data_IF_198752813312
#
_entry.id   IF_198752813312
#
_cell.length_a   1.000
_cell.length_b   1.000
_cell.length_c   1.000
_cell.angle_alpha   90.00
_cell.angle_beta   90.00
_cell.angle_gamma   90.00
#
_symmetry.space_group_name_H-M   'P 1'
#
loop_
_entity.id
_entity.type
_entity.pdbx_description
1 polymer ?
#
# COMPACT_ATOMS: atom_id res chain seq x y z
N UNK A 1 5.46 -20.70 20.88
CA UNK A 1 4.50 -21.28 19.87
C UNK A 1 3.46 -20.55 19.18
N UNK A 2 3.63 -18.99 18.95
CA UNK A 2 2.36 -18.57 18.90
C UNK A 2 2.65 -18.06 17.36
N UNK A 3 3.30 -17.97 16.65
CA UNK A 3 3.79 -18.25 15.14
C UNK A 3 2.46 -18.99 14.72
N UNK A 4 2.16 -20.05 15.22
CA UNK A 4 1.20 -21.21 15.02
C UNK A 4 -0.54 -20.75 15.19
N UNK A 5 -0.63 -19.69 16.07
CA UNK A 5 -1.43 -19.85 16.76
C UNK A 5 -2.68 -18.13 16.86
N UNK A 6 -1.81 -17.61 15.43
CA UNK A 6 -2.63 -16.16 14.81
C UNK A 6 -2.57 -15.31 16.10
N UNK A 7 -1.22 -15.29 16.90
CA UNK A 7 -1.13 -14.32 17.58
C UNK A 7 0.04 -13.64 17.92
N UNK A 8 -0.19 -11.92 17.68
CA UNK A 8 0.93 -11.18 17.74
C UNK A 8 2.56 -11.08 17.20
N UNK A 9 2.37 -12.12 15.95
CA UNK A 9 3.48 -12.68 15.34
C UNK A 9 3.54 -12.76 14.02
N UNK A 10 4.69 -12.69 13.25
CA UNK A 10 4.96 -12.13 11.97
C UNK A 10 3.92 -12.50 10.85
N UNK A 11 2.98 -11.82 9.85
CA UNK A 11 2.08 -11.50 9.29
C UNK A 11 2.92 -12.48 7.90
N UNK A 12 4.07 -12.10 7.96
CA UNK A 12 4.15 -12.77 6.40
C UNK A 12 4.60 -14.09 6.68
N UNK A 13 5.47 -14.86 7.89
CA UNK A 13 5.08 -16.35 8.31
C UNK A 13 4.26 -16.84 8.08
N UNK A 14 2.91 -16.22 8.71
CA UNK A 14 1.99 -16.55 8.88
C UNK A 14 1.13 -17.56 7.46
N UNK A 15 0.88 -16.19 6.89
CA UNK A 15 0.18 -16.72 5.30
C UNK A 15 1.60 -17.08 4.81
N UNK A 16 2.58 -17.54 5.06
CA UNK A 16 3.68 -18.60 4.22
C UNK A 16 3.18 -19.89 4.63
N UNK A 17 3.30 -19.81 5.98
CA UNK A 17 2.60 -21.32 6.77
C UNK A 17 1.28 -22.06 6.34
N UNK A 18 0.13 -20.78 6.28
CA UNK A 18 -1.35 -21.23 5.61
C UNK A 18 -1.48 -21.31 4.37
N UNK A 19 -0.89 -20.95 3.27
CA UNK A 19 -0.15 -21.14 2.01
C UNK A 19 0.05 -22.65 1.60
N UNK A 20 1.36 -22.64 1.89
CA UNK A 20 2.25 -23.81 1.94
C UNK A 20 2.34 -25.31 3.14
N UNK A 21 1.52 -25.02 3.85
CA UNK A 21 2.07 -26.10 5.49
C UNK A 21 2.97 -26.08 6.04
N UNK A 22 2.99 -26.20 7.67
CA UNK A 22 4.14 -25.91 8.15
C UNK A 22 5.35 -27.32 7.95
N UNK A 23 4.63 -28.44 7.25
CA UNK A 23 5.36 -29.57 6.88
C UNK A 23 6.94 -28.93 5.89
N UNK A 24 6.55 -27.86 5.12
CA UNK A 24 7.48 -27.22 4.20
C UNK A 24 8.63 -26.36 4.61
N UNK A 25 8.39 -25.88 5.56
CA UNK A 25 9.67 -24.98 6.66
C UNK A 25 10.27 -26.49 7.74
N UNK A 26 11.54 -25.80 7.81
CA UNK A 26 12.69 -26.27 8.69
C UNK A 26 13.29 -25.63 9.46
N UNK A 27 13.33 -25.97 10.50
CA UNK A 27 13.96 -25.09 12.18
C UNK A 27 14.99 -25.49 12.59
N UNK A 28 16.35 -24.31 12.22
CA UNK A 28 17.51 -24.94 12.54
C UNK A 28 17.94 -23.79 13.56
N UNK A 29 18.23 -24.40 14.97
CA UNK A 29 19.12 -23.52 15.71
C UNK A 29 20.07 -24.07 15.53
N UNK A 30 20.95 -21.90 15.26
CA UNK A 30 22.49 -21.57 14.92
C UNK A 30 23.32 -21.54 15.50
N UNK A 31 22.76 -20.99 16.78
CA UNK A 31 24.05 -20.67 18.31
C UNK A 31 22.63 -20.69 19.55
N UNK A 32 23.64 -21.40 20.34
CA UNK A 32 22.99 -20.93 21.66
C UNK A 32 24.26 -20.10 22.67
N UNK A 33 23.45 -19.42 23.15
CA UNK A 33 24.40 -18.35 24.13
C UNK A 33 24.87 -18.97 25.08
N UNK A 34 26.38 -18.58 25.24
CA UNK A 34 26.56 -18.77 26.37
C UNK A 34 26.33 -18.05 27.74
N UNK A 35 26.07 -18.81 28.61
CA UNK A 35 25.90 -17.99 29.77
C UNK A 35 26.25 -16.89 30.55
N UNK A 36 27.69 -16.36 29.74
CA UNK A 36 28.24 -15.03 30.30
C UNK A 36 27.07 -14.06 29.42
N UNK A 37 26.43 -14.06 28.49
CA UNK A 37 25.80 -13.15 28.06
C UNK A 37 24.59 -13.12 28.70
N UNK A 38 24.23 -11.98 29.21
CA UNK A 38 23.61 -11.39 30.02
C UNK A 38 22.68 -10.17 29.20
N UNK A 39 23.40 -9.20 28.50
CA UNK A 39 22.81 -8.14 28.04
C UNK A 39 22.20 -8.41 26.68
N UNK A 40 20.87 -7.35 26.28
CA UNK A 40 20.41 -7.67 25.11
C UNK A 40 21.25 -7.16 23.78
N UNK A 41 22.22 -6.23 24.20
CA UNK A 41 23.05 -6.04 22.99
C UNK A 41 23.87 -7.33 22.23
N UNK A 42 23.89 -8.26 23.21
CA UNK A 42 25.06 -9.46 22.98
C UNK A 42 24.00 -9.88 22.22
N UNK A 43 22.43 -10.36 22.16
CA UNK A 43 21.78 -10.76 21.62
C UNK A 43 21.72 -10.02 20.02
N UNK A 44 21.81 -8.48 19.71
CA UNK A 44 21.50 -8.15 18.65
C UNK A 44 23.00 -8.09 17.88
N UNK A 45 24.07 -8.32 18.55
CA UNK A 45 25.17 -8.06 17.97
C UNK A 45 25.25 -9.80 17.00
N UNK A 46 24.78 -10.85 17.77
CA UNK A 46 24.54 -12.32 17.35
C UNK A 46 23.54 -11.88 16.33
N UNK A 47 22.40 -11.27 16.21
CA UNK A 47 21.53 -11.10 15.31
C UNK A 47 21.98 -10.62 13.80
N UNK A 48 23.16 -9.73 14.20
CA UNK A 48 23.43 -9.04 13.41
C UNK A 48 24.28 -9.83 12.36
N UNK A 49 25.37 -10.23 13.09
CA UNK A 49 26.57 -11.47 12.37
C UNK A 49 25.55 -12.50 11.72
N UNK A 50 24.53 -13.05 11.66
CA UNK A 50 23.93 -13.64 10.81
C UNK A 50 22.80 -12.98 9.84
N UNK A 51 22.56 -12.43 10.00
CA UNK A 51 22.06 -11.07 9.26
C UNK A 51 22.93 -11.01 8.04
N UNK A 52 24.12 -10.66 8.25
CA UNK A 52 25.24 -10.43 7.28
C UNK A 52 25.76 -11.68 6.88
N UNK A 53 25.71 -12.61 7.45
CA UNK A 53 25.97 -14.10 6.37
C UNK A 53 25.12 -14.05 5.55
N UNK A 54 23.53 -13.76 5.58
CA UNK A 54 22.78 -14.03 4.58
C UNK A 54 22.45 -12.83 3.80
N UNK A 55 23.07 -12.03 3.51
CA UNK A 55 22.61 -10.76 2.86
C UNK A 55 22.44 -10.77 1.58
N UNK A 56 23.38 -11.37 0.86
CA UNK A 56 23.42 -11.50 -0.64
C UNK A 56 22.57 -12.49 -0.89
N UNK A 57 21.68 -13.98 0.34
CA UNK A 57 20.71 -14.80 -0.41
C UNK A 57 19.36 -14.80 -0.02
N UNK A 58 18.95 -13.42 0.95
CA UNK A 58 17.78 -13.29 0.81
C UNK A 58 17.57 -11.51 1.35
N UNK A 59 16.19 -11.40 0.83
CA UNK A 59 15.83 -9.55 1.03
C UNK A 59 15.08 -9.88 2.96
N UNK A 60 16.03 -9.66 3.42
CA UNK A 60 16.16 -9.21 5.19
C UNK A 60 16.55 -7.97 5.18
N UNK A 61 16.08 -7.15 6.96
CA UNK A 61 16.47 -5.79 7.01
C UNK A 61 18.59 -5.81 6.74
N UNK A 62 18.78 -5.02 6.66
CA UNK A 62 20.12 -4.96 6.77
C UNK A 62 20.77 -4.46 8.61
N UNK A 63 20.15 -3.99 9.57
CA UNK A 63 20.17 -3.78 10.50
C UNK A 63 19.15 -4.49 11.54
N UNK A 64 20.11 -5.69 12.04
CA UNK A 64 19.60 -6.09 14.11
C UNK A 64 18.75 -4.84 14.44
N UNK A 65 17.58 -4.84 14.95
CA UNK A 65 17.12 -3.85 15.83
C UNK A 65 16.37 -4.05 16.93
N UNK A 66 16.27 -3.37 18.06
CA UNK A 66 15.65 -3.46 19.01
C UNK A 66 13.72 -3.58 18.79
N UNK A 67 13.05 -4.01 19.34
CA UNK A 67 11.94 -4.45 19.22
C UNK A 67 11.28 -2.79 19.12
N UNK A 68 10.34 -2.81 18.68
CA UNK A 68 9.13 -1.67 18.66
C UNK A 68 8.60 -1.57 19.24
N UNK A 69 8.16 -2.90 19.36
CA UNK A 69 6.65 -3.25 20.88
C UNK A 69 7.34 -1.97 22.07
N UNK A 70 6.55 -1.43 22.48
CA UNK A 70 5.99 -0.78 23.44
C UNK A 70 7.08 0.85 23.27
N UNK A 71 7.60 1.43 21.75
CA UNK A 71 7.87 2.51 21.44
C UNK A 71 6.80 3.54 21.39
N UNK A 72 6.91 4.46 22.35
CA UNK A 72 5.40 5.66 22.14
C UNK A 72 6.37 6.52 20.96
N UNK A 73 5.60 6.91 20.22
CA UNK A 73 5.84 8.47 19.29
C UNK A 73 6.27 9.72 20.40
N UNK A 74 7.42 10.02 19.88
CA UNK A 74 8.04 11.46 20.78
C UNK A 74 6.91 12.34 20.56
N UNK A 75 6.91 13.21 21.05
CA UNK A 75 5.68 14.27 21.24
C UNK A 75 5.81 15.66 20.28
N UNK A 76 6.87 15.43 19.93
CA UNK A 76 7.50 16.58 18.59
C UNK A 76 6.69 15.88 17.70
N UNK A 77 7.28 14.41 17.73
CA UNK A 77 6.71 13.91 16.38
C UNK A 77 5.09 13.59 15.98
N UNK A 78 4.63 13.45 16.65
CA UNK A 78 3.33 13.85 17.72
C UNK A 78 2.55 15.20 17.24
N UNK A 79 3.19 16.38 17.72
CA UNK A 79 2.79 17.45 17.63
C UNK A 79 2.95 17.71 15.80
N UNK A 80 4.07 17.48 15.27
CA UNK A 80 4.64 17.22 14.08
C UNK A 80 3.42 16.41 12.96
N UNK A 81 2.85 15.15 13.64
CA UNK A 81 1.85 14.99 12.58
C UNK A 81 0.28 15.76 12.93
N UNK A 82 -0.04 16.41 14.13
CA UNK A 82 -1.03 16.80 14.30
C UNK A 82 -1.03 17.97 13.34
N UNK A 83 -0.04 19.13 13.51
CA UNK A 83 0.35 19.68 12.64
C UNK A 83 -0.02 19.64 11.13
N UNK A 84 0.40 18.44 10.47
CA UNK A 84 0.57 18.26 8.97
C UNK A 84 -1.13 17.79 8.88
N UNK A 85 -1.67 17.02 9.76
CA UNK A 85 -3.21 17.21 9.78
C UNK A 85 -3.70 18.43 9.06
N UNK A 86 -4.19 19.09 9.83
CA UNK A 86 -5.11 20.57 9.83
C UNK A 86 -4.05 21.30 8.87
N UNK A 87 -2.83 21.20 8.45
CA UNK A 87 -2.46 21.75 6.80
C UNK A 87 -3.14 21.00 5.64
N UNK A 88 -3.42 19.78 5.95
CA UNK A 88 -3.85 18.89 5.14
C UNK A 88 -5.43 19.11 4.62
N UNK A 89 -6.25 19.13 5.45
CA UNK A 89 -7.50 19.60 5.61
C UNK A 89 -8.15 20.91 5.61
N UNK A 90 -7.31 21.70 4.60
CA UNK A 90 -8.02 23.11 4.53
C UNK A 90 -9.41 22.89 3.96
N UNK A 91 -10.03 23.99 4.15
CA UNK A 91 -11.66 24.24 3.56
C UNK A 91 -11.21 24.21 2.07
N UNK A 92 -10.03 25.00 1.44
CA UNK A 92 -9.41 24.61 0.00
C UNK A 92 -9.25 23.32 -0.58
N UNK A 93 -8.87 22.53 -0.05
CA UNK A 93 -8.68 21.33 -0.26
C UNK A 93 -10.02 20.22 -0.49
N UNK A 94 -10.78 20.63 0.82
CA UNK A 94 -12.36 19.89 0.60
C UNK A 94 -12.98 20.49 -0.23
N UNK A 95 -12.85 21.63 -0.88
CA UNK A 95 -13.35 22.04 -2.13
C UNK A 95 -12.91 21.38 -3.35
N UNK A 96 -11.74 21.61 -3.36
CA UNK A 96 -11.02 20.98 -4.62
C UNK A 96 -11.32 19.69 -4.68
N UNK A 97 -10.97 18.54 -3.54
CA UNK A 97 -11.50 17.53 -3.35
C UNK A 97 -13.02 17.44 -3.91
N UNK A 98 -14.06 17.71 -3.25
CA UNK A 98 -15.52 17.83 -4.04
C UNK A 98 -15.84 18.42 -5.04
N UNK A 99 -15.20 19.62 -5.88
CA UNK A 99 -15.01 19.69 -7.44
C UNK A 99 -14.72 18.27 -8.31
N UNK A 100 -13.61 18.06 -7.90
CA UNK A 100 -12.71 16.46 -8.25
C UNK A 100 -13.77 15.49 -8.67
N UNK A 101 -14.34 15.39 -7.92
CA UNK A 101 -15.62 14.10 -7.88
C UNK A 101 -17.32 14.56 -8.75
N UNK A 102 -17.07 15.63 -8.77
CA UNK A 102 -18.56 15.99 -8.89
C UNK A 102 -18.90 16.40 -10.26
N UNK A 103 -17.48 16.53 -10.79
CA UNK A 103 -17.95 16.93 -12.64
C UNK A 103 -18.31 15.01 -13.35
N UNK A 104 -19.28 15.30 -14.16
CA UNK A 104 -20.23 14.68 -14.92
C UNK A 104 -18.60 13.64 -16.08
N UNK A 105 -18.80 12.79 -15.90
CA UNK A 105 -17.95 11.14 -16.51
C UNK A 105 -17.81 10.80 -17.88
N UNK A 106 -17.07 10.75 -18.89
CA UNK A 106 -17.70 10.44 -20.22
C UNK A 106 -16.80 9.09 -20.61
N UNK A 107 -17.42 7.65 -20.74
CA UNK A 107 -16.62 6.77 -21.07
C UNK A 107 -16.77 6.80 -22.37
N UNK A 108 -15.96 6.38 -23.33
CA UNK A 108 -15.13 6.58 -25.16
C UNK A 108 -14.93 4.60 -25.17
N UNK A 109 -15.07 4.21 -26.15
CA UNK A 109 -14.36 3.58 -27.20
C UNK A 109 -13.64 3.92 -27.48
N UNK A 110 -12.36 3.64 -27.31
CA UNK A 110 -10.65 3.84 -27.60
C UNK A 110 -10.47 4.20 -29.31
N UNK A 111 -11.34 2.94 -30.00
CA UNK A 111 -10.74 3.15 -31.09
C UNK A 111 -11.86 4.26 -32.17
N UNK A 112 -13.26 3.95 -31.91
CA UNK A 112 -14.52 4.41 -32.51
C UNK A 112 -14.56 6.33 -31.95
N UNK A 113 -13.80 6.40 -30.61
CA UNK A 113 -14.15 7.61 -30.01
C UNK A 113 -16.09 7.78 -29.60
N UNK A 114 -16.97 7.12 -29.98
CA UNK A 114 -18.07 6.68 -29.58
C UNK A 114 -18.29 7.44 -28.61
N UNK A 115 -19.65 7.58 -27.92
CA UNK A 115 -19.65 7.90 -26.97
C UNK A 115 -20.12 6.32 -26.04
N UNK A 116 -19.98 5.73 -25.09
CA UNK A 116 -20.71 4.70 -24.41
C UNK A 116 -21.51 5.04 -23.41
N UNK A 117 -21.44 5.90 -22.88
CA UNK A 117 -21.59 6.29 -21.61
C UNK A 117 -21.68 7.09 -20.95
N UNK A 118 -22.72 8.30 -20.09
CA UNK A 118 -22.10 9.29 -19.15
C UNK A 118 -22.30 8.37 -18.16
N UNK A 119 -22.25 9.44 -17.08
CA UNK A 119 -22.02 9.03 -15.50
C UNK A 119 -21.99 10.90 -14.72
N UNK A 120 -23.30 10.66 -13.84
CA UNK A 120 -23.41 11.68 -13.17
C UNK A 120 -22.57 11.99 -12.44
N UNK A 121 -22.10 10.75 -11.35
CA UNK A 121 -20.95 10.59 -10.51
C UNK A 121 -20.04 9.94 -10.65
N UNK A 122 -19.27 10.07 -10.31
CA UNK A 122 -17.48 9.18 -10.20
C UNK A 122 -18.29 7.50 -9.73
N UNK A 123 -19.27 7.39 -8.26
CA UNK A 123 -19.08 6.09 -8.08
C UNK A 123 -20.03 5.27 -8.79
N UNK A 124 -20.98 5.93 -9.94
CA UNK A 124 -21.31 5.08 -10.85
C UNK A 124 -20.50 4.39 -11.36
N UNK A 125 -19.63 5.07 -12.45
CA UNK A 125 -18.79 4.17 -12.91
C UNK A 125 -17.68 3.05 -12.34
N UNK A 126 -17.91 3.74 -11.02
CA UNK A 126 -16.50 2.76 -10.20
C UNK A 126 -17.03 1.45 -9.86
N UNK A 127 -18.24 0.90 -9.84
CA UNK A 127 -19.40 0.12 -9.63
C UNK A 127 -19.27 -0.57 -10.46
N UNK A 128 -19.66 0.07 -11.89
CA UNK A 128 -20.35 -0.63 -12.76
C UNK A 128 -18.91 -1.01 -13.57
N UNK A 129 -17.42 -0.56 -13.65
CA UNK A 129 -16.42 -0.65 -13.58
C UNK A 129 -15.12 -1.97 -12.76
N UNK A 130 -15.96 -1.82 -12.23
CA UNK A 130 -15.31 -2.56 -10.59
C UNK A 130 -13.70 -2.19 -11.03
N UNK A 131 -13.21 -1.09 -10.35
CA UNK A 131 -12.25 -0.06 -10.61
C UNK A 131 -12.44 0.41 -8.95
N UNK A 132 -10.43 0.73 -8.54
CA UNK A 132 -10.99 2.04 -7.65
C UNK A 132 -10.96 3.29 -7.95
N UNK A 133 -11.40 4.33 -6.90
CA UNK A 133 -11.96 5.61 -7.40
C UNK A 133 -10.72 6.41 -7.69
N UNK A 134 -8.97 5.76 -7.30
CA UNK A 134 -7.60 6.26 -7.85
C UNK A 134 -7.68 5.87 -9.25
N UNK A 135 -7.90 4.81 -9.71
CA UNK A 135 -7.98 4.52 -10.89
C UNK A 135 -8.89 5.56 -12.22
N UNK A 136 -10.34 5.57 -11.53
CA UNK A 136 -10.43 6.66 -12.31
C UNK A 136 -9.87 7.85 -12.36
N UNK A 137 -9.16 8.31 -11.33
CA UNK A 137 -8.40 9.44 -11.07
C UNK A 137 -7.01 9.73 -12.02
N UNK A 138 -6.76 8.64 -12.28
CA UNK A 138 -4.77 8.17 -13.09
C UNK A 138 -5.38 8.25 -14.82
N UNK A 139 -7.08 8.05 -14.94
CA UNK A 139 -6.90 7.52 -16.41
C UNK A 139 -8.02 8.83 -16.91
N UNK A 140 -8.35 9.34 -15.88
CA UNK A 140 -9.61 10.66 -16.33
C UNK A 140 -8.83 11.85 -17.02
N UNK A 141 -8.97 12.20 -18.31
CA UNK A 141 -8.03 13.54 -18.82
C UNK A 141 -6.67 13.36 -19.59
N UNK A 142 -6.20 11.75 -19.36
CA UNK A 142 -4.41 11.75 -19.79
C UNK A 142 -4.68 11.20 -20.95
N UNK A 143 -5.82 11.19 -21.57
CA UNK A 143 -6.21 10.28 -23.07
C UNK A 143 -5.44 8.81 -23.45
N UNK A 144 -4.96 8.48 -22.14
CA UNK A 144 -4.58 7.20 -21.78
C UNK A 144 -5.87 6.37 -21.75
N UNK A 145 -5.59 5.44 -22.73
CA UNK A 145 -6.86 4.12 -22.38
C UNK A 145 -6.86 2.73 -21.76
N UNK A 146 -7.61 3.17 -21.25
CA UNK A 146 -7.90 2.15 -20.04
C UNK A 146 -8.41 0.73 -20.82
N UNK A 147 -7.46 -0.09 -19.95
CA UNK A 147 -7.81 -1.63 -20.13
C UNK A 147 -7.63 -2.03 -21.81
N UNK A 148 -7.13 -0.83 -22.61
CA UNK A 148 -7.31 -1.08 -24.37
C UNK A 148 -8.45 -1.07 -25.14
N UNK A 149 -9.18 -0.67 -24.41
CA UNK A 149 -11.00 -0.42 -25.04
C UNK A 149 -11.26 0.91 -24.37
N UNK A 150 -11.02 1.55 -23.56
CA UNK A 150 -12.16 2.67 -23.22
C UNK A 150 -10.94 4.42 -22.95
N UNK A 151 -11.86 5.03 -23.42
CA UNK A 151 -11.63 6.40 -22.80
C UNK A 151 -12.24 6.75 -21.89
N UNK A 152 -11.82 7.39 -20.50
CA UNK A 152 -12.49 8.34 -19.32
C UNK A 152 -11.87 10.06 -19.60
N UNK A 153 -13.17 10.76 -19.55
CA UNK A 153 -12.48 12.37 -19.92
C UNK A 153 -13.93 12.88 -19.08
N UNK A 154 -13.77 14.48 -18.65
CA UNK A 154 -14.75 14.66 -18.18
C UNK A 154 -15.65 15.81 -19.01
N UNK A 155 -14.86 15.98 -20.44
CA UNK A 155 -15.31 17.13 -21.38
C UNK A 155 -16.26 16.35 -22.48
N UNK A 156 -16.90 16.78 -23.03
CA UNK A 156 -17.36 16.17 -23.68
C UNK A 156 -16.98 15.91 -25.05
N UNK A 157 -16.20 15.15 -25.72
CA UNK A 157 -15.70 15.06 -27.22
C UNK A 157 -16.58 15.43 -28.36
N UNK A 158 -16.69 16.49 -28.73
CA UNK A 158 -17.64 16.98 -29.85
C UNK A 158 -16.56 16.45 -31.25
N UNK A 159 -16.69 15.54 -31.97
CA UNK A 159 -16.23 15.42 -33.48
C UNK A 159 -16.64 16.39 -33.74
N UNK A 160 -15.73 17.36 -34.68
CA UNK A 160 -15.71 19.18 -35.41
C UNK A 160 -16.04 18.47 -36.99
N UNK A 161 -17.57 17.62 -37.17
CA UNK A 161 -18.13 17.12 -38.54
C UNK A 161 -19.57 17.05 -38.36
N UNK A 162 -19.84 17.71 -38.08
CA UNK A 162 -21.65 17.99 -38.04
C UNK A 162 -21.19 19.39 -38.01
#
# INVERSE_FOLDING_TARGET
MDHLKNQNSNIYLQNAIAKYGLNKFSFYVLEFLPDNCSSYDDLLNLEQKYLDLFKDKYNFENFAKKSRAGTYSTEESKMLMSKKKIEFYTEERKKVILEQFSKELFLYDAKTLNLIKKYSKHEEMITELKVSPKTIIKYKDTDQVFRGKYIITSKLIVNPGE
#
